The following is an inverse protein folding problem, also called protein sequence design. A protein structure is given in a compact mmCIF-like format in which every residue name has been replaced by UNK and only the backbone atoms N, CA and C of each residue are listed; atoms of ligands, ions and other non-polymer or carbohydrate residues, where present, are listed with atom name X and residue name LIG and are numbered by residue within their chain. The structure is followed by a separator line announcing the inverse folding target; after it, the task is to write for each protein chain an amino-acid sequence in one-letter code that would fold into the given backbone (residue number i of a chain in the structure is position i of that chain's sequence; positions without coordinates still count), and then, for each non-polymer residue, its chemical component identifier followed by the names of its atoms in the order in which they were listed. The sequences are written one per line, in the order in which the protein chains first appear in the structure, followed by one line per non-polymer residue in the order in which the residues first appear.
data_IF_926906163946
#
_entry.id   IF_926906163946
#
_cell.length_a   1.000
_cell.length_b   1.000
_cell.length_c   1.000
_cell.angle_alpha   90.00
_cell.angle_beta   90.00
_cell.angle_gamma   90.00
#
_symmetry.space_group_name_H-M   'P 1'
#
loop_
_entity.id
_entity.type
_entity.pdbx_description
1 polymer ?
#
# COMPACT_ATOMS: atom_id res chain seq x y z
N UNK A 1 15.81 -0.57 13.18
CA UNK A 1 15.64 0.93 13.24
C UNK A 1 16.06 1.91 12.63
N UNK A 2 17.41 2.24 12.42
CA UNK A 2 18.26 3.46 12.12
C UNK A 2 18.07 3.17 10.51
N UNK A 3 18.38 2.30 9.93
CA UNK A 3 18.59 2.16 8.43
C UNK A 3 17.10 2.31 7.66
N UNK A 4 15.83 2.38 8.47
CA UNK A 4 14.66 2.71 7.76
C UNK A 4 14.43 4.08 8.11
N UNK A 5 14.39 4.86 8.82
CA UNK A 5 15.22 6.48 9.13
C UNK A 5 16.08 6.82 8.24
N UNK A 6 17.35 6.19 7.99
CA UNK A 6 18.09 6.43 6.90
C UNK A 6 17.15 6.34 5.30
N UNK A 7 16.75 5.44 4.93
CA UNK A 7 16.13 4.89 3.80
C UNK A 7 15.25 6.40 3.91
N UNK A 8 14.29 6.82 4.72
CA UNK A 8 13.40 7.75 4.77
C UNK A 8 13.79 9.03 4.33
N UNK A 9 14.51 9.19 4.70
CA UNK A 9 15.49 11.08 4.31
C UNK A 9 15.84 10.34 2.79
N UNK A 10 16.34 9.56 2.10
CA UNK A 10 16.59 9.09 1.07
C UNK A 10 15.44 9.57 0.10
N UNK A 11 14.24 8.75 0.33
CA UNK A 11 13.05 9.37 -0.14
C UNK A 11 12.44 10.90 0.19
N UNK A 12 12.67 11.24 1.18
CA UNK A 12 12.51 12.58 1.31
C UNK A 12 13.11 13.47 0.19
N UNK A 13 14.32 13.07 0.22
CA UNK A 13 15.56 13.42 -0.83
C UNK A 13 15.34 13.12 -2.60
N UNK A 14 14.25 12.54 -2.84
CA UNK A 14 13.67 11.99 -4.39
C UNK A 14 14.62 10.82 -4.37
N UNK A 15 15.51 10.21 -3.50
CA UNK A 15 16.81 9.28 -4.12
C UNK A 15 16.05 8.04 -4.09
N UNK A 16 14.77 7.32 -4.91
CA UNK A 16 14.21 6.18 -4.35
C UNK A 16 14.66 5.25 -4.75
N UNK A 17 15.34 5.24 -5.92
CA UNK A 17 16.43 4.17 -6.01
C UNK A 17 17.63 3.69 -4.70
N UNK A 18 17.99 4.74 -3.99
CA UNK A 18 18.77 4.75 -2.89
C UNK A 18 18.15 4.01 -1.61
N UNK A 19 16.87 4.93 -1.47
CA UNK A 19 16.04 4.18 -0.37
C UNK A 19 15.61 2.76 -0.84
N UNK A 20 15.06 2.47 -1.93
CA UNK A 20 14.73 1.00 -1.90
C UNK A 20 15.69 -0.06 -1.75
N UNK A 21 17.18 0.13 -2.11
CA UNK A 21 18.12 -0.78 -1.79
C UNK A 21 18.43 -0.55 0.04
N UNK A 22 18.02 0.48 0.15
CA UNK A 22 18.67 0.65 1.99
C UNK A 22 17.18 0.23 2.61
N UNK A 23 15.98 0.28 2.54
CA UNK A 23 15.03 -0.24 3.30
C UNK A 23 14.93 -2.04 2.47
N UNK A 24 15.64 -2.84 1.56
CA UNK A 24 15.86 -3.95 1.34
C UNK A 24 17.05 -4.80 2.00
N UNK A 25 17.99 -3.45 2.32
CA UNK A 25 19.31 -4.03 3.44
C UNK A 25 18.98 -4.23 4.81
N UNK A 26 17.58 -2.86 5.25
CA UNK A 26 17.13 -3.26 6.33
C UNK A 26 16.29 -4.19 6.87
N UNK A 27 15.53 -4.73 5.68
CA UNK A 27 14.56 -5.36 6.04
C UNK A 27 15.48 -6.80 6.01
N UNK A 28 16.70 -7.28 5.53
CA UNK A 28 17.67 -8.28 5.68
C UNK A 28 18.18 -8.37 7.17
N UNK A 29 18.34 -6.92 7.42
CA UNK A 29 19.02 -6.98 8.60
C UNK A 29 18.37 -7.22 10.14
N UNK A 30 16.67 -7.06 10.02
CA UNK A 30 16.29 -7.26 11.39
C UNK A 30 15.31 -8.43 11.25
N UNK A 31 15.83 -9.28 12.30
CA UNK A 31 15.23 -10.34 12.85
C UNK A 31 13.87 -10.79 13.93
N UNK A 32 14.03 -9.47 14.37
CA UNK A 32 13.61 -9.90 16.09
C UNK A 32 12.44 -8.77 16.28
N UNK A 33 11.79 -7.60 15.28
CA UNK A 33 10.44 -7.42 15.89
C UNK A 33 9.49 -7.92 14.56
N UNK A 34 8.50 -8.44 14.13
CA UNK A 34 7.59 -8.81 13.67
C UNK A 34 6.70 -7.80 13.30
N UNK A 35 6.40 -7.10 14.19
CA UNK A 35 5.71 -5.54 13.84
C UNK A 35 6.16 -4.59 12.84
N UNK A 36 7.41 -4.70 13.12
CA UNK A 36 7.76 -3.28 12.48
C UNK A 36 8.84 -3.67 11.39
N UNK A 37 9.08 -4.92 10.82
CA UNK A 37 9.04 -5.89 9.44
C UNK A 37 8.67 -5.48 8.05
N UNK A 38 7.12 -4.99 8.14
CA UNK A 38 6.09 -4.24 7.11
C UNK A 38 6.37 -3.17 7.14
N UNK A 39 7.29 -2.09 7.96
CA UNK A 39 7.21 -0.96 7.69
C UNK A 39 7.64 -0.45 6.06
N UNK A 40 9.09 -0.93 6.59
CA UNK A 40 9.58 -1.07 4.83
C UNK A 40 9.12 -1.64 3.90
N UNK A 41 8.38 -2.30 3.87
CA UNK A 41 7.59 -2.93 2.85
C UNK A 41 6.89 -1.59 2.31
N UNK A 42 5.97 -1.51 3.66
CA UNK A 42 5.01 -0.24 2.89
C UNK A 42 5.72 1.18 2.42
N UNK A 43 7.17 1.25 2.83
CA UNK A 43 7.89 2.76 2.05
C UNK A 43 9.00 2.04 0.65
N UNK A 44 8.97 0.93 0.67
CA UNK A 44 9.28 0.70 -0.84
C UNK A 44 8.17 0.61 -1.65
N UNK A 45 7.01 -0.09 -1.27
CA UNK A 45 5.74 -0.24 -2.04
C UNK A 45 5.51 1.52 -2.90
N UNK A 46 5.91 2.42 -1.97
CA UNK A 46 5.36 4.24 -2.41
C UNK A 46 6.77 4.64 -2.97
N UNK A 47 7.89 3.86 -3.12
CA UNK A 47 8.73 4.33 -3.76
C UNK A 47 8.96 3.45 -5.38
N UNK A 48 7.91 2.75 -5.41
CA UNK A 48 7.95 1.98 -6.60
C UNK A 48 6.33 2.44 -7.49
N UNK A 49 5.32 3.36 -6.79
CA UNK A 49 4.05 3.80 -6.93
C UNK A 49 4.40 5.45 -7.78
N UNK A 50 5.75 5.64 -6.98
CA UNK A 50 6.11 6.99 -7.23
C UNK A 50 6.86 7.10 -8.65
N UNK A 51 7.56 6.37 -8.85
CA UNK A 51 7.99 6.00 -10.33
C UNK A 51 7.16 5.63 -11.25
N UNK A 52 5.97 5.52 -10.85
CA UNK A 52 5.24 4.14 -11.90
C UNK A 52 5.32 2.95 -12.25
N UNK A 53 6.28 2.33 -11.10
CA UNK A 53 6.69 0.69 -11.47
C UNK A 53 5.59 0.09 -10.19
N UNK A 54 4.64 -0.16 -11.35
CA UNK A 54 3.22 -0.66 -10.77
C UNK A 54 3.15 -2.19 -10.13
N UNK A 55 3.82 -2.72 -11.59
CA UNK A 55 3.89 -4.51 -10.93
C UNK A 55 4.97 -4.18 -9.64
N UNK A 56 5.82 -4.17 -9.21
CA UNK A 56 6.53 -4.10 -8.10
C UNK A 56 5.73 -3.25 -6.87
N UNK A 57 4.80 -2.54 -6.91
CA UNK A 57 4.50 -2.05 -6.00
C UNK A 57 2.93 -2.72 -5.68
N UNK A 58 2.75 -3.67 -6.67
CA UNK A 58 2.00 -4.71 -6.33
C UNK A 58 2.23 -6.14 -5.81
N UNK A 59 3.61 -5.90 -5.96
CA UNK A 59 4.33 -7.18 -5.15
C UNK A 59 4.46 -6.82 -3.97
N UNK A 60 4.82 -5.51 -3.61
CA UNK A 60 4.60 -5.09 -1.86
C UNK A 60 3.84 -5.10 -1.57
N UNK A 61 2.41 -4.62 -2.05
CA UNK A 61 0.77 -4.63 -1.75
C UNK A 61 0.49 -5.79 -1.48
N UNK A 62 0.79 -7.26 -2.43
CA UNK A 62 -0.11 -8.53 -1.77
C UNK A 62 0.92 -9.12 -0.65
N UNK A 63 2.29 -8.79 -0.16
CA UNK A 63 2.87 -9.24 0.69
C UNK A 63 2.16 -8.42 2.33
N UNK A 64 1.81 -6.84 1.88
CA UNK A 64 1.02 -6.70 2.99
C UNK A 64 0.03 -6.71 3.67
N UNK A 65 -0.94 -7.28 2.01
CA UNK A 65 -2.03 -8.01 2.56
C UNK A 65 -2.39 -9.59 3.11
N UNK A 66 -1.06 -10.26 2.56
CA UNK A 66 -1.15 -11.39 3.43
C UNK A 66 -0.61 -11.65 5.01
N UNK A 67 0.12 -10.77 5.23
CA UNK A 67 1.16 -10.57 6.20
C UNK A 67 1.01 -9.57 7.26
N UNK A 68 0.54 -8.54 7.02
CA UNK A 68 0.60 -7.44 7.73
C UNK A 68 -0.75 -7.14 8.24
N UNK A 69 -0.71 -7.31 9.29
CA UNK A 69 -2.23 -7.02 10.35
C UNK A 69 -2.81 -5.69 10.65
N UNK A 70 -2.15 -4.61 10.62
CA UNK A 70 -2.54 -3.42 10.85
C UNK A 70 -3.48 -2.75 10.29
N UNK A 71 -3.73 -3.00 8.81
CA UNK A 71 -4.90 -2.53 8.18
C UNK A 71 -4.94 -3.47 6.77
N UNK A 72 -5.50 -4.33 6.81
CA UNK A 72 -5.83 -5.42 6.09
C UNK A 72 -6.41 -4.89 4.69
N UNK A 73 -7.65 -3.74 4.99
CA UNK A 73 -8.92 -3.19 4.16
C UNK A 73 -7.70 -2.02 3.47
N UNK A 74 -6.95 -0.96 4.07
CA UNK A 74 -5.50 -0.29 3.51
C UNK A 74 -5.08 -1.64 2.32
N UNK A 75 -4.28 -2.26 2.79
CA UNK A 75 -3.55 -3.36 1.68
C UNK A 75 -3.88 -3.81 0.87
N UNK A 76 -5.35 -4.15 0.78
CA UNK A 76 -6.63 -4.75 -0.11
C UNK A 76 -6.79 -3.53 -1.13
N UNK A 77 -6.81 -2.31 -0.50
CA UNK A 77 -7.45 -0.80 -1.46
C UNK A 77 -6.19 -0.62 -2.52
N UNK A 78 -4.75 -0.61 -1.65
CA UNK A 78 -3.35 -0.44 -2.30
C UNK A 78 -3.21 -1.17 -3.69
N UNK A 79 -3.35 -2.51 -3.20
CA UNK A 79 -3.47 -3.77 -4.46
C UNK A 79 -4.07 -3.48 -5.45
N UNK A 80 -5.74 -3.31 -4.97
CA UNK A 80 -6.68 -3.39 -6.16
C UNK A 80 -6.34 -1.70 -7.24
N UNK A 81 -5.73 -0.80 -6.43
CA UNK A 81 -5.24 0.40 -6.83
C UNK A 81 -3.98 -0.19 -8.06
N UNK A 82 -3.07 -0.50 -7.73
CA UNK A 82 -1.68 -0.61 -8.90
C UNK A 82 -2.18 -1.37 -9.63
N UNK A 83 -2.91 -2.69 -9.24
CA UNK A 83 -3.54 -3.66 -10.25
C UNK A 83 -4.42 -3.02 -11.47
N UNK A 84 -5.27 -1.70 -11.19
CA UNK A 84 -5.82 -1.39 -11.76
C UNK A 84 -4.95 -0.12 -12.87
N UNK A 85 -4.05 0.54 -12.04
CA UNK A 85 -2.75 1.68 -12.77
C UNK A 85 -1.77 0.47 -14.05
N UNK A 86 -1.10 -0.49 -12.80
CA UNK A 86 -0.94 -1.67 -13.87
C UNK A 86 -1.81 -2.55 -15.40
N UNK A 87 -2.72 -2.17 -15.48
CA UNK A 87 -3.74 -2.30 -15.97
C UNK A 87 -3.84 -1.59 -16.44
N UNK A 88 -3.74 -0.42 -17.12
CA UNK A 88 -3.56 0.99 -17.84
C UNK A 88 -5.15 1.65 -17.47
N UNK A 89 -5.45 1.40 -16.12
CA UNK A 89 -6.65 2.00 -16.58
C UNK A 89 -8.06 1.16 -16.49
N UNK A 90 -7.76 -0.24 -17.22
CA UNK A 90 -8.79 -0.56 -17.34
C UNK A 90 -9.36 -1.72 -15.97
N UNK A 91 -10.32 -2.19 -15.27
CA UNK A 91 -11.26 -2.41 -13.98
C UNK A 91 -11.30 -3.64 -14.91
N UNK A 92 -10.62 -4.97 -14.50
CA UNK A 92 -10.76 -6.33 -14.67
C UNK A 92 -11.82 -6.87 -14.14
N UNK A 93 -12.63 -8.05 -13.50
CA UNK A 93 -14.00 -8.62 -12.45
C UNK A 93 -12.97 -8.50 -11.32
N UNK A 94 -11.67 -9.38 -11.39
CA UNK A 94 -10.42 -9.37 -10.14
C UNK A 94 -10.27 -7.90 -9.15
N UNK A 95 -9.82 -7.01 -9.88
CA UNK A 95 -9.63 -5.69 -9.80
C UNK A 95 -11.13 -5.11 -8.74
N UNK A 96 -12.55 -5.32 -9.64
CA UNK A 96 -13.70 -5.49 -8.80
C UNK A 96 -14.00 -5.76 -7.54
N UNK A 97 -13.63 -7.02 -7.52
CA UNK A 97 -13.79 -7.98 -6.65
C UNK A 97 -13.09 -7.45 -5.15
N UNK A 98 -11.66 -7.36 -5.81
CA UNK A 98 -10.80 -6.64 -4.74
C UNK A 98 -11.48 -5.20 -3.76
N UNK A 99 -11.90 -4.23 -4.90
CA UNK A 99 -12.91 -3.06 -4.29
C UNK A 99 -13.76 -3.39 -3.13
N UNK A 100 -15.31 -4.10 -3.55
CA UNK A 100 -15.83 -4.66 -3.00
C UNK A 100 -15.43 -5.37 -1.58
N UNK A 101 -14.13 -5.96 -1.24
CA UNK A 101 -13.38 -7.01 -0.16
C UNK A 101 -13.22 -5.63 0.85
N UNK A 102 -12.79 -4.63 0.16
CA UNK A 102 -12.04 -3.75 1.15
C UNK A 102 -12.79 -3.37 2.49
N UNK A 103 -14.75 -3.61 2.05
CA UNK A 103 -15.45 -2.98 3.32
C UNK A 103 -15.35 -4.12 4.48
N UNK A 104 -15.31 -4.86 3.91
CA UNK A 104 -15.20 -6.18 4.48
C UNK A 104 -13.77 -6.55 5.90
N UNK A 105 -12.53 -5.64 5.21
CA UNK A 105 -11.70 -6.45 5.68
C UNK A 105 -11.59 -5.10 7.12
N UNK A 106 -11.99 -4.16 7.05
CA UNK A 106 -12.21 -3.02 8.01
C UNK A 106 -12.14 -3.30 9.64
N UNK A 107 -11.34 -2.87 10.32
CA UNK A 107 -11.10 -3.06 11.67
C UNK A 107 -11.81 -1.73 12.60
N UNK A 108 -11.86 -2.19 14.00
CA UNK A 108 -12.21 -0.85 14.64
C UNK A 108 -11.72 -1.15 16.40
N UNK A 109 -10.49 0.15 16.16
CA UNK A 109 -9.33 0.29 17.25
C UNK A 109 -10.02 0.86 18.67
N UNK A 110 -10.14 0.41 19.15
CA UNK A 110 -10.77 0.95 20.67
C UNK A 110 -12.53 1.32 19.99
N UNK A 111 -12.85 0.72 19.46
CA UNK A 111 -14.34 0.93 19.08
C UNK A 111 -14.74 2.00 18.01
N UNK A 112 -13.44 2.61 17.35
CA UNK A 112 -13.23 3.63 16.53
C UNK A 112 -12.46 3.36 14.99
N UNK A 113 -13.13 3.70 13.97
CA UNK A 113 -12.68 2.87 12.74
C UNK A 113 -11.25 4.04 12.73
N UNK A 114 -10.38 2.84 11.98
CA UNK A 114 -8.83 3.78 11.17
C UNK A 114 -9.39 4.63 10.42
N UNK A 115 -9.18 5.93 10.43
CA UNK A 115 -9.15 7.15 9.58
C UNK A 115 -9.18 6.36 7.99
N UNK A 116 -7.89 5.86 7.68
CA UNK A 116 -7.37 5.37 6.76
C UNK A 116 -7.94 4.46 6.17
N UNK A 117 -8.38 3.62 6.43
CA UNK A 117 -10.11 2.42 6.42
C UNK A 117 -11.00 3.01 6.02
N UNK A 118 -11.36 4.15 6.66
CA UNK A 118 -12.61 4.62 6.14
C UNK A 118 -12.37 5.73 4.80
N UNK A 119 -11.45 6.18 4.29
CA UNK A 119 -10.81 6.86 3.05
C UNK A 119 -10.54 5.70 2.16
N UNK A 120 -9.86 4.63 2.15
CA UNK A 120 -9.93 3.83 1.30
C UNK A 120 -11.24 3.28 0.37
N UNK A 121 -12.52 2.34 1.88
CA UNK A 121 -13.79 2.18 1.73
C UNK A 121 -14.33 3.40 0.73
N UNK A 122 -14.39 4.53 1.31
CA UNK A 122 -14.72 5.53 0.40
C UNK A 122 -14.61 5.81 -0.59
N UNK A 123 -13.19 5.61 -1.41
CA UNK A 123 -12.77 5.46 -3.13
C UNK A 123 -12.98 4.11 -3.43
N UNK A 124 -13.48 3.25 -2.82
CA UNK A 124 -13.88 1.57 -3.35
C UNK A 124 -15.62 1.54 -3.54
N UNK A 125 -16.26 2.93 -2.61
CA UNK A 125 -17.66 3.10 -3.06
C UNK A 125 -17.73 3.99 -3.96
N UNK A 126 -17.19 4.90 -4.32
CA UNK A 126 -16.83 5.82 -5.42
C UNK A 126 -16.40 5.40 -6.70
N UNK A 127 -15.76 4.53 -6.88
CA UNK A 127 -14.80 3.70 -8.36
C UNK A 127 -16.12 2.74 -8.76
N UNK A 128 -16.87 1.95 -7.42
CA UNK A 128 -17.97 0.86 -8.22
C UNK A 128 -18.96 1.58 -8.53
N UNK A 129 -19.56 3.34 -8.05
CA UNK A 129 -20.57 3.76 -8.66
C UNK A 129 -19.87 4.64 -9.98
N UNK A 130 -19.02 4.88 -9.80
CA UNK A 130 -18.51 5.96 -11.58
C UNK A 130 -17.27 5.37 -12.32
N UNK A 131 -16.62 4.28 -11.38
CA UNK A 131 -15.63 3.43 -12.66
C UNK A 131 -14.22 4.02 -12.81
N UNK A 132 -13.93 5.20 -11.87
CA UNK A 132 -13.18 6.64 -12.08
C UNK A 132 -12.79 6.08 -10.63
N UNK A 133 -11.00 6.09 -10.30
CA UNK A 133 -10.48 6.64 -8.93
C UNK A 133 -9.75 7.93 -9.06
N UNK A 134 -10.57 8.35 -8.03
CA UNK A 134 -9.92 10.02 -7.72
C UNK A 134 -8.40 9.68 -6.54
N UNK A 135 -7.68 9.72 -7.32
CA UNK A 135 -6.24 10.07 -6.35
C UNK A 135 -6.84 11.38 -6.13
N UNK A 136 -6.60 10.99 -4.30
CA UNK A 136 -6.85 12.94 -3.44
C UNK A 136 -6.49 13.46 -4.54
N UNK A 137 -7.19 14.70 -5.01
CA UNK A 137 -6.68 16.02 -5.62
C UNK A 137 -6.03 16.76 -4.48
N UNK A 138 -5.30 17.57 -4.60
CA UNK A 138 -4.55 18.64 -4.25
C UNK A 138 -5.51 19.92 -3.85
#
# INVERSE_FOLDING_TARGET
MFLVFRARLQTLQCRLNEAIRTYEYAIRCQSDWKNLHHIPYWEILWCHAFQRQWKEAVNMAQILLQENNWSKATSCYLLATFQFEDNNAFATDEIIQLYKRVPELKIRLAGKSIPLEKYAIKQCEHFLEQKWLFLPSL
#
